data_IF_670147512311
#
_entry.id   IF_670147512311
#
_cell.length_a   1.000
_cell.length_b   1.000
_cell.length_c   1.000
_cell.angle_alpha   90.00
_cell.angle_beta   90.00
_cell.angle_gamma   90.00
#
_symmetry.space_group_name_H-M   'P 1'
#
loop_
_entity.id
_entity.type
_entity.pdbx_description
1 polymer ?
#
# COMPACT_ATOMS: atom_id res chain seq x y z
N UNK A 1 24.60 1.94 -6.73
CA UNK A 1 23.20 1.07 -7.36
C UNK A 1 22.30 1.63 -5.76
N UNK A 2 21.14 2.03 -5.81
CA UNK A 2 19.97 2.60 -5.24
C UNK A 2 19.18 1.25 -4.57
N UNK A 3 19.40 1.53 -2.87
CA UNK A 3 18.51 0.02 -2.12
C UNK A 3 17.65 1.04 -2.44
N UNK A 4 16.39 -0.32 -2.90
CA UNK A 4 14.59 0.25 -2.40
C UNK A 4 14.74 -0.66 -1.03
N UNK A 5 14.23 0.50 -0.29
CA UNK A 5 14.51 0.26 1.03
C UNK A 5 12.77 -0.76 1.08
N UNK A 6 11.95 -0.39 0.33
CA UNK A 6 10.25 -0.90 0.24
C UNK A 6 9.85 -2.42 0.21
N UNK A 7 11.09 -2.81 -0.75
CA UNK A 7 11.31 -4.30 -0.83
C UNK A 7 10.31 -5.43 -0.26
N UNK A 8 9.57 -5.81 0.18
CA UNK A 8 9.03 -6.95 1.06
C UNK A 8 7.55 -6.42 1.25
N UNK A 9 6.97 -7.40 2.44
CA UNK A 9 5.65 -7.38 2.55
C UNK A 9 5.27 -6.53 3.80
N UNK A 10 4.40 -5.96 3.84
CA UNK A 10 4.29 -5.04 5.14
C UNK A 10 2.59 -5.14 5.59
N UNK A 11 2.49 -5.59 6.83
CA UNK A 11 1.18 -5.61 7.34
C UNK A 11 0.44 -4.48 7.80
N UNK A 12 -0.10 -4.12 7.38
CA UNK A 12 -1.37 -2.92 7.51
C UNK A 12 -2.05 -3.06 8.56
N UNK A 13 -1.41 -2.28 9.57
CA UNK A 13 -2.08 -2.39 10.97
C UNK A 13 -3.08 -0.83 11.16
N UNK A 14 -3.16 -0.16 10.06
CA UNK A 14 -4.30 0.78 10.76
C UNK A 14 -4.67 1.54 9.41
N UNK A 15 -5.87 2.22 9.33
CA UNK A 15 -6.47 2.90 7.82
C UNK A 15 -7.47 3.75 8.65
N UNK A 16 -7.52 5.29 8.23
CA UNK A 16 -7.95 6.40 8.26
C UNK A 16 -10.11 5.46 8.28
N UNK A 17 -10.12 4.89 7.40
CA UNK A 17 -11.63 4.78 6.78
C UNK A 17 -12.32 3.76 7.04
N UNK A 18 -11.18 2.40 7.67
CA UNK A 18 -11.55 0.92 8.00
C UNK A 18 -11.20 0.78 9.41
N UNK A 19 -11.62 -0.40 10.29
CA UNK A 19 -11.27 -0.87 11.50
C UNK A 19 -10.46 -1.81 10.55
N UNK A 20 -9.77 -2.50 11.55
CA UNK A 20 -9.13 -3.78 11.58
C UNK A 20 -9.61 -4.70 11.31
N UNK A 21 -11.02 -5.23 11.96
CA UNK A 21 -11.57 -6.41 11.32
C UNK A 21 -11.68 -6.33 10.15
N UNK A 22 -12.18 -5.24 9.87
CA UNK A 22 -12.40 -5.36 8.16
C UNK A 22 -11.52 -5.37 7.27
N UNK A 23 -10.66 -4.75 7.83
CA UNK A 23 -8.74 -4.75 7.08
C UNK A 23 -8.57 -6.45 6.87
N UNK A 24 -8.62 -6.87 7.99
CA UNK A 24 -8.34 -8.71 7.86
C UNK A 24 -9.94 -9.38 7.62
N UNK A 25 -10.61 -9.07 7.22
CA UNK A 25 -11.96 -9.49 6.99
C UNK A 25 -11.76 -11.08 5.93
N UNK A 26 -10.83 -10.96 5.01
CA UNK A 26 -10.61 -12.20 4.10
C UNK A 26 -9.70 -12.98 4.46
N UNK A 27 -8.22 -11.96 4.78
CA UNK A 27 -7.15 -12.33 5.09
C UNK A 27 -6.27 -11.16 5.84
N UNK A 28 -5.51 -11.93 6.66
CA UNK A 28 -4.36 -10.44 7.33
C UNK A 28 -3.88 -9.42 6.02
N UNK A 29 -4.45 -8.28 6.30
CA UNK A 29 -4.17 -6.66 5.28
C UNK A 29 -2.62 -6.36 5.32
N UNK A 30 -2.36 -6.36 3.97
CA UNK A 30 -1.02 -6.29 3.69
C UNK A 30 -1.15 -5.31 2.40
N UNK A 31 0.30 -4.79 1.97
CA UNK A 31 1.02 -4.10 0.73
C UNK A 31 2.57 -4.63 0.63
N UNK A 32 2.46 -5.32 -0.47
CA UNK A 32 3.76 -5.76 -1.27
C UNK A 32 4.24 -5.14 -2.55
N UNK A 33 5.76 -4.65 -2.00
CA UNK A 33 6.68 -4.17 -2.80
C UNK A 33 7.59 -4.95 -3.59
N UNK A 34 7.09 -5.52 -4.91
CA UNK A 34 8.13 -6.14 -5.31
C UNK A 34 9.43 -5.61 -5.66
N UNK A 35 10.55 -6.93 -6.46
CA UNK A 35 11.81 -6.30 -7.60
C UNK A 35 11.57 -5.25 -8.19
N UNK A 36 10.97 -5.84 -9.18
CA UNK A 36 10.44 -4.96 -10.86
C UNK A 36 9.80 -3.82 -10.56
N UNK A 37 9.93 -3.22 -10.17
CA UNK A 37 8.87 -1.95 -9.76
C UNK A 37 6.80 -2.75 -9.46
N UNK A 38 6.67 -3.45 -9.38
CA UNK A 38 5.27 -4.28 -9.10
C UNK A 38 5.49 -4.46 -7.82
N UNK A 39 3.91 -4.92 -7.52
CA UNK A 39 3.34 -5.39 -6.20
C UNK A 39 1.95 -5.38 -6.20
N UNK A 40 1.29 -5.64 -4.60
CA UNK A 40 0.06 -5.97 -5.05
C UNK A 40 -0.19 -6.18 -3.34
N UNK A 41 -1.51 -5.57 -2.69
CA UNK A 41 -1.89 -5.28 -1.71
C UNK A 41 -3.12 -6.04 -1.39
N UNK A 42 -3.59 -6.13 -0.57
CA UNK A 42 -5.31 -6.99 0.13
C UNK A 42 -5.37 -6.31 1.67
N UNK A 43 -6.58 -5.89 1.46
CA UNK A 43 -7.43 -5.75 2.83
C UNK A 43 -8.65 -5.32 2.38
N UNK A 44 -9.58 -5.98 3.41
CA UNK A 44 -11.32 -6.13 3.14
C UNK A 44 -11.45 -6.85 2.19
N UNK A 45 -12.56 -6.70 1.55
CA UNK A 45 -12.82 -7.19 0.08
C UNK A 45 -11.60 -6.50 -0.97
N UNK A 46 -11.02 -5.45 -0.82
CA UNK A 46 -10.01 -4.86 -2.15
C UNK A 46 -8.68 -5.66 -2.43
N UNK A 47 -8.93 -6.07 -3.57
CA UNK A 47 -7.34 -6.41 -4.30
C UNK A 47 -6.71 -5.59 -4.88
N UNK A 48 -5.85 -5.66 -4.99
CA UNK A 48 -5.45 -4.22 -5.79
C UNK A 48 -4.00 -4.84 -6.59
N UNK A 49 -3.55 -4.74 -8.05
CA UNK A 49 -1.89 -4.83 -8.67
C UNK A 49 -1.42 -3.66 -8.96
N UNK A 50 -0.26 -3.59 -8.16
CA UNK A 50 0.56 -2.21 -7.83
C UNK A 50 1.55 -2.07 -9.14
N UNK A 51 1.65 -0.88 -10.03
CA UNK A 51 2.91 -0.27 -10.40
C UNK A 51 3.72 1.09 -9.76
N UNK A 52 4.41 0.69 -9.96
CA UNK A 52 5.27 1.87 -8.63
C UNK A 52 6.66 2.40 -8.49
N UNK A 53 7.03 3.37 -8.88
CA UNK A 53 7.99 3.84 -9.14
C UNK A 53 8.56 5.08 -7.78
N UNK A 54 10.02 4.81 -7.19
CA UNK A 54 10.57 5.39 -5.76
C UNK A 54 11.19 6.62 -6.32
N UNK A 55 10.56 7.72 -5.87
CA UNK A 55 11.25 9.11 -6.13
C UNK A 55 11.29 9.87 -4.78
N UNK A 56 12.15 11.24 -5.04
CA UNK A 56 12.70 11.68 -3.89
C UNK A 56 11.66 12.70 -2.97
N UNK A 57 11.30 12.82 -2.11
CA UNK A 57 10.10 13.94 -2.09
C UNK A 57 11.03 14.68 -0.53
N UNK A 58 11.37 15.68 -0.43
CA UNK A 58 12.21 16.44 0.72
C UNK A 58 13.19 15.57 1.46
N UNK A 59 14.13 15.05 -0.03
CA UNK A 59 15.47 14.14 0.68
C UNK A 59 15.07 13.34 0.80
N UNK A 60 13.95 12.43 0.84
CA UNK A 60 13.52 11.14 1.77
C UNK A 60 12.87 10.16 0.17
N UNK A 61 13.07 8.89 0.05
CA UNK A 61 12.41 8.18 -0.85
C UNK A 61 11.07 7.92 -0.50
N UNK A 62 10.28 7.85 -1.35
CA UNK A 62 8.96 7.68 -1.47
C UNK A 62 8.02 6.88 -2.71
N UNK A 63 7.71 6.35 -2.39
CA UNK A 63 6.58 5.17 -3.25
C UNK A 63 5.56 6.14 -3.99
N UNK A 64 5.51 6.00 -5.48
CA UNK A 64 4.33 6.83 -5.90
C UNK A 64 3.87 5.47 -6.77
N UNK A 65 3.02 5.01 -6.56
CA UNK A 65 1.78 4.22 -7.13
C UNK A 65 0.66 4.29 -8.16
N UNK A 66 0.57 3.68 -9.23
CA UNK A 66 -1.19 2.82 -9.52
C UNK A 66 -1.60 1.68 -9.37
N UNK A 67 -2.43 1.82 -9.19
CA UNK A 67 -2.98 0.06 -8.78
C UNK A 67 -4.37 -0.33 -9.22
N UNK A 68 -4.59 -1.38 -10.06
CA UNK A 68 -5.92 -1.80 -10.50
C UNK A 68 -6.33 -3.18 -10.08
N UNK A 69 -7.28 -3.68 -9.80
CA UNK A 69 -7.86 -4.64 -9.29
C UNK A 69 -9.65 -5.16 -8.86
N UNK A 70 -9.92 -5.55 -7.98
CA UNK A 70 -11.47 -5.33 -7.43
C UNK A 70 -11.70 -5.15 -6.05
N UNK A 71 -12.66 -4.69 -5.84
CA UNK A 71 -13.31 -4.55 -4.68
C UNK A 71 -14.91 -5.68 -4.47
N UNK A 72 -15.09 -6.34 -4.00
CA UNK A 72 -16.10 -7.19 -3.74
C UNK A 72 -16.16 -7.91 -5.40
N UNK A 73 -15.34 -7.82 -6.31
CA UNK A 73 -15.80 -8.36 -7.90
C UNK A 73 -15.91 -7.66 -8.57
N UNK A 74 -16.26 -6.01 -8.23
CA UNK A 74 -16.45 -5.26 -9.03
C UNK A 74 -14.84 -4.35 -9.31
N UNK A 75 -14.92 -3.81 -10.83
CA UNK A 75 -13.44 -3.18 -10.91
C UNK A 75 -13.19 -2.43 -9.94
N UNK A 76 -11.97 -2.31 -9.96
CA UNK A 76 -11.41 -0.88 -9.09
C UNK A 76 -9.72 -0.34 -9.44
N UNK A 77 -9.66 1.06 -9.62
CA UNK A 77 -8.34 1.10 -9.54
C UNK A 77 -8.03 2.35 -9.24
N UNK A 78 -6.87 2.69 -8.97
CA UNK A 78 -6.51 4.17 -8.10
C UNK A 78 -5.21 4.65 -8.12
N UNK A 79 -4.63 4.91 -7.37
CA UNK A 79 -3.39 5.31 -6.89
C UNK A 79 -2.64 5.65 -5.45
N UNK A 80 -1.24 5.85 -4.93
CA UNK A 80 -1.50 6.23 -4.04
C UNK A 80 0.36 6.15 -3.47
N UNK A 81 0.60 6.29 -2.42
CA UNK A 81 1.99 6.30 -1.79
C UNK A 81 2.30 5.65 -0.76
N UNK A 82 3.63 6.20 -0.31
CA UNK A 82 4.23 5.26 0.81
C UNK A 82 5.71 6.16 1.17
N UNK A 83 5.82 6.08 2.62
CA UNK A 83 7.00 6.29 2.94
C UNK A 83 7.40 5.50 4.10
N UNK A 84 8.50 5.67 4.58
CA UNK A 84 8.81 4.78 5.42
C UNK A 84 9.35 5.85 6.80
N UNK A 85 9.01 5.54 8.03
CA UNK A 85 9.05 5.98 8.89
C UNK A 85 10.27 6.01 9.79
N UNK A 86 10.63 7.25 10.68
CA UNK A 86 12.32 6.83 11.47
C UNK A 86 11.99 5.40 12.29
N UNK A 87 10.94 5.17 12.23
CA UNK A 87 11.01 3.96 13.76
C UNK A 87 11.44 2.91 12.94
N UNK A 88 10.84 2.81 11.12
CA UNK A 88 11.21 1.72 10.57
C UNK A 88 9.60 1.74 9.74
N UNK A 89 8.28 1.81 10.51
CA UNK A 89 7.25 1.74 10.02
C UNK A 89 6.46 2.10 8.63
N UNK A 90 5.94 1.85 8.43
CA UNK A 90 5.53 2.73 6.81
C UNK A 90 4.12 3.22 6.98
N UNK A 91 4.19 4.41 6.24
CA UNK A 91 2.95 5.42 6.23
C UNK A 91 2.53 5.80 4.81
N UNK A 92 1.31 5.59 4.54
CA UNK A 92 1.17 5.60 3.06
C UNK A 92 -0.49 6.19 2.81
N UNK A 93 -1.07 6.16 2.16
CA UNK A 93 -1.97 6.27 0.90
C UNK A 93 -2.33 5.82 0.04
N UNK A 94 -4.10 5.23 0.27
CA UNK A 94 -4.64 4.49 -0.80
C UNK A 94 -5.84 5.42 -1.29
N UNK A 95 -5.74 5.57 -3.16
CA UNK A 95 -6.71 6.50 -3.47
C UNK A 95 -7.38 5.65 -4.45
N UNK A 96 -8.92 5.36 -4.02
CA UNK A 96 -9.53 4.49 -5.51
C UNK A 96 -10.00 6.14 -6.53
N UNK A 97 -9.84 5.49 -7.22
CA UNK A 97 -10.29 6.36 -8.51
C UNK A 97 -11.43 6.58 -8.75
N UNK A 98 -12.00 8.32 -8.48
CA UNK A 98 -13.10 8.85 -8.09
C UNK A 98 -14.41 8.21 -6.75
N UNK A 99 -13.11 7.27 -6.04
CA UNK A 99 -14.01 6.93 -4.63
C UNK A 99 -13.28 7.89 -3.20
N UNK A 100 -12.73 6.43 -2.29
CA UNK A 100 -12.50 6.67 -0.76
C UNK A 100 -11.10 6.74 -1.05
N UNK A 101 -10.65 7.78 -0.32
CA UNK A 101 -8.96 8.25 0.16
C UNK A 101 -9.00 7.52 1.32
N UNK A 102 -7.82 6.72 1.97
CA UNK A 102 -7.29 6.51 3.16
C UNK A 102 -5.96 6.49 3.43
N UNK A 103 -5.56 7.22 4.70
CA UNK A 103 -4.05 7.07 4.97
C UNK A 103 -4.12 5.53 5.36
N UNK A 104 -2.65 4.80 5.34
CA UNK A 104 -2.91 3.68 6.51
C UNK A 104 -1.37 3.56 6.79
N UNK A 105 -1.02 2.63 8.09
CA UNK A 105 0.25 2.41 8.63
C UNK A 105 -0.02 0.98 8.13
N UNK A 106 1.71 0.67 8.04
CA UNK A 106 2.05 -1.06 7.98
C UNK A 106 3.21 -0.83 8.69
N UNK A 107 3.42 -2.11 9.23
CA UNK A 107 4.96 -2.66 9.46
C UNK A 107 5.14 -3.57 8.85
N UNK A 108 6.77 -3.57 8.50
CA UNK A 108 7.50 -4.69 7.91
C UNK A 108 7.15 -6.14 8.60
N UNK A 109 6.36 -7.54 7.47
CA UNK A 109 6.58 -8.69 7.73
C UNK A 109 7.80 -9.54 8.27
N UNK A 110 8.47 -10.14 8.99
CA UNK A 110 9.38 -10.91 8.74
C UNK A 110 9.58 -12.38 8.49
#
# INVERSE_FOLDING_TARGET
MKKNPFIGKWRITEMEQWDLDFIDEEEEGYIEFGKVDQGDFHFGYVQGSIDYEIETFEGKPRVEFSWDGTDEMDEAMGRGWSRIEDDGTMFGKIVFHMGERSWFKAKRMI
#
